data_IF_930722380270
#
_entry.id   IF_930722380270
#
_cell.length_a   1.000
_cell.length_b   1.000
_cell.length_c   1.000
_cell.angle_alpha   90.00
_cell.angle_beta   90.00
_cell.angle_gamma   90.00
#
_symmetry.space_group_name_H-M   'P 1'
#
loop_
_entity.id
_entity.type
_entity.pdbx_description
1 polymer ?
#
# COMPACT_ATOMS: atom_id res chain seq x y z
N UNK A 1 -4.34 -5.90 -4.76
CA UNK A 1 -3.83 -6.63 -4.14
C UNK A 1 -2.69 -6.21 -3.21
N UNK A 2 -2.58 -6.75 -1.96
CA UNK A 2 -1.20 -5.95 -1.25
C UNK A 2 -0.18 -6.67 -1.77
N UNK A 3 0.92 -6.51 -1.21
CA UNK A 3 2.26 -7.23 -1.40
C UNK A 3 2.70 -8.33 -0.63
N UNK A 4 2.97 -9.62 -1.25
CA UNK A 4 2.91 -10.51 -0.01
C UNK A 4 3.66 -10.62 1.06
N UNK A 5 4.37 -9.26 1.47
CA UNK A 5 4.86 -9.02 2.80
C UNK A 5 4.18 -8.66 3.35
N UNK A 6 3.10 -7.90 2.89
CA UNK A 6 1.72 -7.12 4.12
C UNK A 6 0.52 -7.81 3.99
N UNK A 7 0.98 -9.38 4.05
CA UNK A 7 -0.31 -10.12 3.68
C UNK A 7 -1.37 -10.35 5.31
N UNK A 8 0.18 -10.66 6.42
CA UNK A 8 0.07 -10.50 7.71
C UNK A 8 -0.28 -9.58 8.48
N UNK A 9 -0.24 -8.06 7.76
CA UNK A 9 -1.11 -6.76 8.06
C UNK A 9 -2.41 -6.89 7.86
N UNK A 10 -2.88 -6.21 9.13
CA UNK A 10 -4.53 -5.97 8.89
C UNK A 10 -4.77 -4.81 7.73
N UNK A 11 -5.52 -4.58 6.60
CA UNK A 11 -5.53 -4.15 5.40
C UNK A 11 -6.71 -3.87 4.61
N UNK A 12 -7.22 -2.75 3.82
CA UNK A 12 -8.21 -2.38 3.37
C UNK A 12 -7.76 -1.88 1.86
N UNK A 13 -8.86 -1.99 1.25
CA UNK A 13 -8.82 -0.86 -0.24
C UNK A 13 -8.67 0.68 0.37
N UNK A 14 -8.04 1.23 -0.60
CA UNK A 14 -7.65 2.29 -1.20
C UNK A 14 -9.34 3.34 -1.53
N UNK A 15 -9.58 4.54 -0.91
CA UNK A 15 -10.59 5.45 -2.13
C UNK A 15 -9.93 6.07 -2.68
N UNK A 16 -10.77 6.54 -3.51
CA UNK A 16 -10.56 7.40 -4.43
C UNK A 16 -10.62 9.04 -3.32
N UNK A 17 -9.76 9.82 -3.76
CA UNK A 17 -9.36 11.10 -3.04
C UNK A 17 -8.43 11.00 -1.73
N UNK A 18 -8.24 9.95 -1.22
CA UNK A 18 -7.16 9.43 -0.23
C UNK A 18 -6.11 10.00 -0.06
N UNK A 19 -5.89 10.53 0.85
CA UNK A 19 -4.24 10.96 0.95
C UNK A 19 -3.48 9.10 1.93
N UNK A 20 -2.56 8.87 1.49
CA UNK A 20 -1.69 8.00 1.58
C UNK A 20 -0.21 8.59 2.19
N UNK A 21 0.38 7.34 2.41
CA UNK A 21 1.59 7.98 3.28
C UNK A 21 3.05 6.79 3.00
N UNK A 22 4.01 6.73 2.45
CA UNK A 22 4.80 5.20 2.24
C UNK A 22 5.32 5.37 4.19
N UNK A 23 4.77 3.87 5.14
CA UNK A 23 5.12 3.60 5.62
C UNK A 23 5.58 2.11 5.67
N UNK A 24 6.97 2.26 6.82
CA UNK A 24 7.49 0.95 6.98
C UNK A 24 6.69 0.33 8.19
N UNK A 25 6.08 -0.76 7.69
CA UNK A 25 5.60 -1.76 8.76
C UNK A 25 6.14 -2.76 9.43
N UNK A 26 5.83 -3.34 10.93
CA UNK A 26 6.68 -4.50 11.63
C UNK A 26 7.46 -5.20 10.27
N UNK A 27 6.73 -5.83 9.50
CA UNK A 27 7.50 -6.88 8.77
C UNK A 27 9.00 -6.45 7.88
N UNK A 28 9.36 -4.66 8.05
CA UNK A 28 10.21 -4.39 7.72
C UNK A 28 10.17 -3.61 6.05
N UNK A 29 8.83 -4.20 5.79
CA UNK A 29 8.24 -3.77 4.12
C UNK A 29 7.92 -2.24 4.09
N UNK A 30 8.26 -1.69 3.21
CA UNK A 30 7.19 -0.46 2.93
C UNK A 30 6.08 -0.54 2.17
N UNK A 31 4.82 -0.34 2.47
CA UNK A 31 3.58 -0.42 1.88
C UNK A 31 2.97 1.16 2.54
N UNK A 32 1.52 1.21 1.99
CA UNK A 32 1.06 2.65 2.17
C UNK A 32 -0.07 2.80 3.14
N UNK A 33 -0.03 3.95 3.61
CA UNK A 33 -0.43 3.55 4.87
C UNK A 33 -1.78 5.01 5.06
N UNK A 34 -2.92 5.42 5.94
CA UNK A 34 -3.70 6.73 5.97
C UNK A 34 -3.11 6.77 7.17
N UNK A 35 -2.39 8.46 7.24
CA UNK A 35 -2.45 9.33 8.00
C UNK A 35 -2.79 9.93 9.54
N UNK A 36 -4.31 9.24 9.37
CA UNK A 36 -5.06 9.53 10.03
C UNK A 36 -4.51 7.83 10.67
N UNK A 37 -4.63 6.70 10.75
CA UNK A 37 -3.96 5.62 11.39
C UNK A 37 -2.79 5.63 11.88
N UNK A 38 -1.47 6.35 11.65
CA UNK A 38 -0.20 6.55 11.25
C UNK A 38 -0.59 7.70 13.09
N UNK A 39 -1.44 8.43 12.82
CA UNK A 39 -1.53 9.61 13.87
C UNK A 39 -2.09 8.99 14.96
N UNK A 40 -2.96 8.16 15.08
CA UNK A 40 -3.97 7.00 16.05
C UNK A 40 -2.93 5.98 16.75
N UNK A 41 -1.92 5.47 15.52
CA UNK A 41 -0.83 4.50 16.03
C UNK A 41 -0.02 5.11 17.20
N UNK A 42 0.04 6.41 16.76
CA UNK A 42 1.60 7.02 17.72
C UNK A 42 1.02 8.48 18.89
N UNK A 43 -0.25 7.77 19.45
CA UNK A 43 -0.78 8.89 20.19
C UNK A 43 -1.01 7.76 22.04
N UNK A 44 -0.49 8.32 22.69
CA UNK A 44 0.13 7.83 24.20
C UNK A 44 -1.55 6.91 24.31
N UNK A 45 -1.76 5.74 24.75
CA UNK A 45 -2.93 4.60 25.35
C UNK A 45 -3.92 6.07 25.95
N UNK A 46 -5.16 5.83 25.94
CA UNK A 46 -5.65 6.68 26.89
C UNK A 46 -5.80 6.65 28.31
N UNK A 47 -5.22 7.66 29.00
CA UNK A 47 -4.58 7.53 30.70
C UNK A 47 -5.70 6.63 31.55
N UNK A 48 -7.14 6.24 31.63
CA UNK A 48 -8.22 6.17 32.02
C UNK A 48 -7.71 4.28 31.74
N UNK A 49 -7.26 3.57 31.87
CA UNK A 49 -7.15 2.06 31.34
C UNK A 49 -6.90 1.81 33.00
N UNK A 50 -8.16 0.89 33.84
CA UNK A 50 -7.79 0.39 34.54
C UNK A 50 -7.33 -0.04 35.14
N UNK A 51 -6.45 -0.86 36.28
CA UNK A 51 -5.55 -2.13 36.64
C UNK A 51 -5.97 -3.20 36.23
N UNK A 52 -6.89 -3.67 35.73
CA UNK A 52 -7.23 -4.93 34.92
C UNK A 52 -6.87 -5.04 33.58
N UNK A 53 -7.44 -4.04 32.77
CA UNK A 53 -7.10 -3.48 31.37
C UNK A 53 -5.48 -3.48 31.25
N UNK A 54 -4.97 -2.75 32.30
CA UNK A 54 -3.07 -2.82 31.48
C UNK A 54 -2.74 -4.24 32.11
N UNK A 55 -3.32 -5.36 33.22
CA UNK A 55 -2.91 -6.92 32.75
C UNK A 55 -3.11 -7.49 31.97
N UNK A 56 -4.31 -7.46 31.56
CA UNK A 56 -4.62 -7.78 30.15
C UNK A 56 -3.94 -7.24 28.91
N UNK A 57 -3.36 -6.25 28.51
CA UNK A 57 -3.21 -5.87 27.83
C UNK A 57 -1.32 -6.30 28.07
N UNK A 58 -0.93 -7.23 28.78
CA UNK A 58 0.26 -7.63 29.29
C UNK A 58 0.63 -9.05 28.42
N UNK A 59 -1.00 -9.74 28.03
CA UNK A 59 -0.97 -10.95 27.77
C UNK A 59 -1.43 -10.78 26.45
N UNK A 60 -1.85 -9.47 25.50
CA UNK A 60 -2.54 -9.38 24.28
C UNK A 60 -1.10 -9.26 23.48
N UNK A 61 -1.88 -9.72 22.00
CA UNK A 61 -0.04 -9.51 21.71
C UNK A 61 0.19 -7.49 21.46
N UNK A 62 1.07 -7.34 21.02
CA UNK A 62 1.21 -5.62 20.99
C UNK A 62 0.53 -5.51 20.09
N UNK A 63 -0.61 -4.38 19.94
CA UNK A 63 -0.88 -3.31 19.62
C UNK A 63 -0.34 -2.57 18.46
N UNK A 64 0.79 -3.32 17.81
CA UNK A 64 1.67 -2.74 16.92
C UNK A 64 1.17 -2.75 15.95
N UNK A 65 -0.02 -3.67 15.28
CA UNK A 65 -0.57 -3.88 14.26
C UNK A 65 -1.83 -2.72 14.47
N UNK A 66 -2.11 -1.78 14.70
CA UNK A 66 -2.64 -0.65 14.66
C UNK A 66 -2.70 0.16 13.50
N UNK A 67 -1.33 0.12 12.66
CA UNK A 67 -1.63 0.80 11.31
C UNK A 67 -2.35 -0.47 10.64
N UNK A 68 -3.56 -0.02 9.43
CA UNK A 68 -4.03 -0.59 8.60
C UNK A 68 -3.24 -0.29 7.41
N UNK A 69 -2.68 -1.68 6.18
CA UNK A 69 -2.15 -1.32 5.10
C UNK A 69 -3.12 -1.05 4.61
N UNK A 70 -2.61 0.09 3.74
CA UNK A 70 -3.96 0.27 2.15
C UNK A 70 -3.50 0.16 1.22
N UNK A 71 -4.28 -0.64 0.31
CA UNK A 71 -3.97 -2.11 -0.83
C UNK A 71 -4.76 -1.19 -1.85
N UNK A 72 -3.76 -0.94 -2.85
CA UNK A 72 -4.38 -0.09 -4.18
C UNK A 72 -4.43 -1.07 -5.50
N UNK A 73 -5.40 -1.18 -5.68
CA UNK A 73 -5.53 -2.50 -7.12
C UNK A 73 -5.08 -1.55 -8.48
N UNK A 74 -4.27 -2.57 -9.14
CA UNK A 74 -3.69 -2.37 -10.61
C UNK A 74 -4.89 -1.82 -11.37
N UNK A 75 -3.80 -0.68 -11.75
CA UNK A 75 -4.34 0.05 -12.97
C UNK A 75 -5.05 1.65 -11.96
N UNK A 76 -4.81 2.00 -10.81
CA UNK A 76 -5.37 3.06 -10.08
C UNK A 76 -4.44 4.35 -10.64
N UNK A 77 -4.69 5.39 -10.56
CA UNK A 77 -4.08 6.48 -10.90
C UNK A 77 -3.94 7.44 -9.71
N UNK A 78 -2.69 7.53 -9.42
CA UNK A 78 -1.69 7.94 -7.96
C UNK A 78 -1.23 9.35 -8.12
N UNK A 79 -1.42 10.24 -7.29
CA UNK A 79 -0.33 11.17 -7.53
C UNK A 79 0.83 10.98 -6.52
N UNK A 80 2.12 11.18 -6.60
CA UNK A 80 3.21 11.11 -5.71
C UNK A 80 3.70 12.53 -5.93
N UNK A 81 4.01 13.17 -4.64
CA UNK A 81 4.39 14.17 -4.29
C UNK A 81 5.49 14.19 -3.33
N UNK A 82 6.63 15.16 -3.63
CA UNK A 82 7.98 14.61 -2.72
C UNK A 82 8.75 13.87 -3.22
N UNK A 83 8.93 13.54 -4.81
CA UNK A 83 10.12 12.90 -4.75
C UNK A 83 11.55 13.25 -4.83
N UNK A 84 12.13 12.61 -4.29
CA UNK A 84 13.55 13.40 -3.88
C UNK A 84 14.30 13.64 -5.02
N UNK A 85 14.91 14.59 -4.96
CA UNK A 85 16.15 14.80 -6.67
C UNK A 85 16.79 13.63 -6.90
N UNK A 86 17.28 12.63 -6.17
CA UNK A 86 17.67 11.18 -6.39
C UNK A 86 17.18 10.87 -7.74
N UNK A 87 15.62 10.12 -7.06
CA UNK A 87 14.80 9.83 -7.98
C UNK A 87 14.14 10.28 -9.38
N UNK A 88 14.20 11.80 -9.25
CA UNK A 88 13.85 12.84 -10.09
C UNK A 88 14.97 12.77 -11.30
N UNK A 89 15.78 12.73 -10.75
CA UNK A 89 17.17 12.77 -12.21
C UNK A 89 16.84 11.15 -12.64
N UNK A 90 17.20 10.21 -12.10
CA UNK A 90 17.21 8.73 -12.18
C UNK A 90 15.85 8.50 -13.38
N UNK A 91 14.95 8.63 -12.87
CA UNK A 91 13.60 8.50 -13.94
C UNK A 91 12.88 9.65 -14.66
N UNK A 92 13.50 10.71 -14.58
CA UNK A 92 13.39 11.94 -15.42
C UNK A 92 12.02 12.45 -15.77
N UNK A 93 11.65 12.86 -13.83
CA UNK A 93 10.20 12.71 -13.65
C UNK A 93 10.20 14.33 -12.55
N UNK A 94 9.18 14.90 -12.77
CA UNK A 94 9.42 15.80 -11.49
C UNK A 94 9.54 15.62 -9.83
N UNK A 95 9.29 16.68 -8.62
CA UNK A 95 9.13 16.22 -7.66
C UNK A 95 7.49 15.98 -7.28
N UNK A 96 7.13 16.16 -8.88
CA UNK A 96 5.13 16.09 -8.37
C UNK A 96 4.62 15.24 -9.57
N UNK A 97 4.30 13.96 -9.51
CA UNK A 97 4.22 13.10 -10.97
C UNK A 97 2.82 12.64 -10.69
N UNK A 98 2.06 12.32 -11.79
CA UNK A 98 0.76 11.42 -11.81
C UNK A 98 1.67 10.16 -12.24
N UNK A 99 1.04 9.08 -11.48
CA UNK A 99 1.18 7.90 -11.94
C UNK A 99 0.64 6.63 -12.41
N UNK A 100 0.35 5.56 -12.85
CA UNK A 100 -0.35 4.31 -12.47
C UNK A 100 -0.05 3.19 -11.30
N UNK A 101 -0.42 2.71 -10.34
CA UNK A 101 -0.42 1.50 -9.72
C UNK A 101 -0.08 0.89 -10.84
N UNK A 102 0.98 -0.23 -10.72
CA UNK A 102 1.39 -1.17 -11.29
C UNK A 102 1.76 -2.53 -10.52
N UNK A 103 1.92 -3.57 -10.99
CA UNK A 103 2.44 -4.74 -10.31
C UNK A 103 3.26 -5.31 -11.49
N UNK A 104 4.79 -5.12 -11.26
CA UNK A 104 6.00 -5.88 -12.37
C UNK A 104 6.73 -7.37 -12.03
N UNK A 105 5.92 -8.28 -11.34
CA UNK A 105 6.30 -9.83 -10.88
C UNK A 105 5.38 -10.34 -10.59
N UNK A 106 4.98 -11.80 -11.12
CA UNK A 106 4.13 -12.13 -10.97
C UNK A 106 4.62 -13.60 -9.68
N UNK A 107 6.39 -13.67 -9.70
CA UNK A 107 6.87 -14.66 -8.44
C UNK A 107 6.44 -14.32 -7.20
N UNK A 108 6.28 -15.50 -6.41
CA UNK A 108 6.35 -15.87 -5.25
C UNK A 108 7.35 -15.26 -4.27
N UNK A 109 7.05 -14.42 -3.44
CA UNK A 109 8.07 -13.74 -2.51
C UNK A 109 9.02 -12.64 -2.92
N UNK A 110 8.54 -12.34 -3.83
CA UNK A 110 9.05 -10.73 -4.59
C UNK A 110 8.44 -9.77 -4.45
N UNK A 111 8.89 -8.34 -4.00
CA UNK A 111 7.93 -7.12 -3.85
C UNK A 111 7.44 -7.07 -5.26
N UNK A 112 6.38 -7.12 -5.72
CA UNK A 112 5.63 -6.61 -7.03
C UNK A 112 4.77 -5.54 -7.45
N UNK A 113 4.39 -4.52 -6.06
CA UNK A 113 4.22 -3.61 -6.18
C UNK A 113 5.28 -2.57 -6.66
N UNK A 114 4.27 -1.60 -7.86
CA UNK A 114 5.19 -0.29 -8.70
C UNK A 114 4.55 0.68 -8.83
N UNK A 115 4.94 1.55 -9.19
CA UNK A 115 4.51 2.63 -10.18
C UNK A 115 4.77 2.99 -11.10
N UNK A 116 4.45 3.08 -12.56
CA UNK A 116 4.65 3.59 -13.63
C UNK A 116 4.35 4.79 -14.13
N UNK A 117 5.07 5.84 -14.47
CA UNK A 117 5.12 7.30 -14.58
C UNK A 117 4.74 7.02 -15.95
N UNK A 118 4.48 8.12 -16.52
CA UNK A 118 3.90 8.79 -17.82
C UNK A 118 4.90 8.28 -19.03
N UNK A 119 6.53 8.40 -18.58
CA UNK A 119 7.66 7.90 -19.71
C UNK A 119 7.46 6.57 -19.94
N UNK A 120 6.75 5.76 -19.41
CA UNK A 120 6.88 4.19 -19.18
C UNK A 120 7.65 3.49 -18.09
N UNK A 121 8.72 4.50 -17.38
CA UNK A 121 9.65 3.69 -16.53
C UNK A 121 8.62 3.25 -15.16
N UNK A 122 9.18 2.30 -14.81
CA UNK A 122 8.49 1.83 -13.35
C UNK A 122 9.46 2.25 -12.44
N UNK A 123 9.02 2.06 -10.75
CA UNK A 123 10.01 1.98 -9.83
C UNK A 123 8.65 1.30 -8.62
N UNK A 124 9.30 0.18 -7.92
CA UNK A 124 9.34 -0.37 -6.99
C UNK A 124 8.81 0.69 -5.69
N UNK A 125 7.65 0.33 -4.96
CA UNK A 125 7.35 0.97 -3.91
C UNK A 125 8.18 0.62 -2.62
N UNK A 126 9.17 -0.24 -2.28
CA UNK A 126 10.26 -0.59 -1.78
C UNK A 126 11.38 0.25 -2.02
N UNK A 127 11.58 1.11 -3.40
CA UNK A 127 12.37 2.00 -3.48
C UNK A 127 12.52 3.24 -2.77
N UNK A 128 10.87 3.40 -2.90
CA UNK A 128 10.65 4.73 -2.44
C UNK A 128 11.18 4.77 -1.34
N UNK A 129 10.99 6.31 -0.55
CA UNK A 129 11.26 6.99 0.73
C UNK A 129 9.99 6.78 1.82
N UNK A 130 10.19 6.20 2.89
CA UNK A 130 9.25 6.48 4.27
C UNK A 130 8.86 7.76 4.02
N UNK A 131 7.77 8.24 4.26
CA UNK A 131 7.08 9.31 4.45
C UNK A 131 6.55 10.70 2.82
N UNK A 132 6.89 9.63 2.02
CA UNK A 132 6.39 10.07 0.30
C UNK A 132 5.13 10.08 0.64
N UNK A 133 4.06 11.06 -0.06
CA UNK A 133 3.13 11.18 -0.01
C UNK A 133 2.45 10.80 -1.17
N UNK A 134 1.01 10.24 -1.23
CA UNK A 134 0.59 10.05 -1.96
C UNK A 134 -0.82 10.13 -2.42
N UNK A 135 -1.64 10.98 -3.71
CA UNK A 135 -3.04 11.07 -3.98
C UNK A 135 -3.68 9.98 -4.65
N UNK A 136 -4.78 9.43 -4.04
CA UNK A 136 -5.68 8.27 -5.18
C UNK A 136 -6.41 8.85 -6.08
N UNK A 137 -5.97 8.78 -7.20
CA UNK A 137 -6.96 9.84 -8.09
C UNK A 137 -8.12 9.48 -8.93
N UNK A 138 -7.57 8.00 -9.16
CA UNK A 138 -9.07 7.44 -9.74
C UNK A 138 -8.39 6.10 -9.91
N UNK A 139 -9.99 5.05 -9.36
CA UNK A 139 -9.68 3.44 -9.65
C UNK A 139 -10.32 3.09 -10.19
N UNK A 140 -11.38 4.03 -11.37
CA UNK A 140 -11.94 3.17 -12.31
C UNK A 140 -11.57 2.19 -13.43
N UNK A 141 -10.14 2.55 -14.00
CA UNK A 141 -9.29 1.88 -14.47
C UNK A 141 -9.18 0.27 -13.64
N UNK A 142 -9.10 -0.04 -12.31
CA UNK A 142 -8.39 -0.67 -11.84
C UNK A 142 -9.52 -1.69 -11.72
N UNK A 143 -11.23 -1.77 -11.96
CA UNK A 143 -12.15 -2.15 -11.84
C UNK A 143 -12.41 -3.18 -13.06
N UNK A 144 -12.09 -2.52 -14.38
CA UNK A 144 -11.95 -3.61 -15.18
C UNK A 144 -10.44 -4.03 -15.57
N UNK A 145 -9.51 -3.89 -14.75
CA UNK A 145 -8.65 -5.28 -15.06
C UNK A 145 -9.09 -6.17 -13.87
N UNK A 146 -9.22 -6.32 -12.30
CA UNK A 146 -9.63 -7.33 -12.11
C UNK A 146 -10.86 -8.43 -12.13
N UNK A 147 -11.69 -7.63 -13.35
CA UNK A 147 -13.19 -8.37 -13.64
C UNK A 147 -12.30 -9.53 -15.11
N UNK A 148 -11.30 -8.60 -15.73
CA UNK A 148 -10.45 -9.39 -17.03
C UNK A 148 -9.59 -10.21 -16.01
N UNK A 149 -8.80 -10.67 -15.43
CA UNK A 149 -8.40 -11.28 -14.27
C UNK A 149 -8.71 -12.45 -14.31
N UNK A 150 -9.80 -12.20 -13.69
CA UNK A 150 -10.72 -12.91 -12.95
C UNK A 150 -11.24 -13.57 -14.02
N UNK A 151 -11.76 -13.37 -15.53
CA UNK A 151 -12.32 -14.40 -16.15
C UNK A 151 -10.93 -15.60 -17.12
N UNK A 152 -9.88 -14.34 -16.86
CA UNK A 152 -8.61 -15.40 -17.70
C UNK A 152 -8.71 -16.54 -16.71
N UNK A 153 -8.39 -16.63 -15.17
CA UNK A 153 -8.12 -17.14 -14.22
C UNK A 153 -9.41 -18.47 -14.13
N UNK A 154 -10.66 -18.01 -14.38
CA UNK A 154 -11.81 -19.17 -14.54
C UNK A 154 -11.57 -19.82 -15.85
N UNK A 155 -10.99 -19.44 -16.87
CA UNK A 155 -11.06 -19.97 -18.19
C UNK A 155 -10.16 -21.41 -18.14
N UNK A 156 -8.80 -20.76 -17.36
CA UNK A 156 -7.31 -22.12 -16.77
C UNK A 156 -8.04 -23.12 -16.09
N UNK A 157 -8.75 -22.58 -15.16
CA UNK A 157 -9.10 -23.99 -14.27
C UNK A 157 -10.77 -24.37 -14.43
N UNK A 158 -11.15 -24.96 -15.91
CA UNK A 158 -12.11 -25.66 -15.70
C UNK A 158 -12.47 -26.72 -15.05
N UNK A 159 -13.33 -26.40 -13.85
CA UNK A 159 -13.81 -27.30 -12.82
C UNK A 159 -14.37 -28.34 -12.96
N UNK A 160 -13.29 -29.61 -13.46
CA UNK A 160 -13.93 -30.90 -13.69
C UNK A 160 -15.09 -31.17 -12.19
N UNK A 161 -15.56 -32.00 -12.91
CA UNK A 161 -16.88 -32.24 -12.43
C UNK A 161 -16.99 -34.49 -12.31
#
# INVERSE_FOLDING_TARGET
MCDYSLMAVPNRLAQEGEELVMHRFPTGSLGLASPADLKRAASPPPADKSFWARLKDLFSPPESWSVCAVCIPPGARLQIQGLPPRLQRQYGVAATEAVTFTQISAAEHSYRDAVRFCNGRELRLQELCEGLRMTVLDLSMAQELDLDTLREERAEFPVRR
#
